data_IF_004823329667
#
_entry.id   IF_004823329667
#
_cell.length_a   1.000
_cell.length_b   1.000
_cell.length_c   1.000
_cell.angle_alpha   90.00
_cell.angle_beta   90.00
_cell.angle_gamma   90.00
#
_symmetry.space_group_name_H-M   'P 1'
#
loop_
_entity.id
_entity.type
_entity.pdbx_description
1 polymer ?
#
# COMPACT_ATOMS: atom_id res chain seq x y z
N UNK A 1 50.92 37.41 16.33
CA UNK A 1 51.34 36.85 16.91
C UNK A 1 51.30 35.62 16.15
N UNK A 2 52.30 34.80 16.04
CA UNK A 2 52.22 33.76 14.42
C UNK A 2 51.53 32.25 15.01
N UNK A 3 50.56 31.85 13.92
CA UNK A 3 50.49 30.43 14.43
C UNK A 3 51.96 29.53 13.75
N UNK A 4 52.68 28.27 14.17
CA UNK A 4 53.16 27.62 13.74
C UNK A 4 52.48 26.04 13.71
N UNK A 5 52.24 25.80 12.70
CA UNK A 5 51.47 24.29 12.21
C UNK A 5 53.25 23.35 12.33
N UNK A 6 53.03 22.63 13.70
CA UNK A 6 53.79 20.99 13.33
C UNK A 6 53.09 20.39 13.09
N UNK A 7 53.93 19.53 12.24
CA UNK A 7 52.93 18.01 11.12
C UNK A 7 53.10 17.00 12.24
N UNK A 8 51.99 16.78 12.34
CA UNK A 8 52.29 15.29 13.15
C UNK A 8 52.45 14.32 11.89
N UNK A 9 53.35 13.79 11.61
CA UNK A 9 53.19 12.60 10.86
C UNK A 9 52.15 11.41 11.48
N UNK A 10 51.14 10.98 10.49
CA UNK A 10 50.87 9.86 10.39
C UNK A 10 51.02 8.65 9.61
N UNK A 11 51.97 7.74 9.89
CA UNK A 11 52.20 6.75 9.22
C UNK A 11 50.70 5.80 8.21
N UNK A 12 51.26 5.78 7.18
CA UNK A 12 50.18 4.87 6.82
C UNK A 12 49.70 3.75 7.45
N UNK A 13 48.57 3.47 7.42
CA UNK A 13 47.87 2.24 8.65
C UNK A 13 48.21 1.28 7.47
N UNK A 14 48.77 0.01 7.82
CA UNK A 14 48.44 -0.81 7.02
C UNK A 14 46.88 -1.71 6.56
N UNK A 15 46.77 -1.52 5.56
CA UNK A 15 45.17 -1.90 5.13
C UNK A 15 45.05 -3.26 5.62
N UNK A 16 44.64 -4.20 6.66
CA UNK A 16 44.30 -5.09 6.57
C UNK A 16 43.32 -4.86 6.07
N UNK A 17 43.33 -6.06 5.25
CA UNK A 17 41.98 -6.86 4.03
C UNK A 17 41.10 -7.01 4.64
N UNK A 18 39.97 -6.57 5.10
CA UNK A 18 38.76 -6.92 5.71
C UNK A 18 37.82 -7.26 4.26
N UNK A 19 38.02 -8.59 3.63
CA UNK A 19 37.37 -9.32 2.39
C UNK A 19 36.55 -9.95 3.94
N UNK A 20 35.26 -9.06 4.33
CA UNK A 20 33.96 -10.10 5.08
C UNK A 20 33.66 -9.91 3.29
N UNK A 21 33.37 -11.10 3.24
CA UNK A 21 32.51 -11.50 2.32
C UNK A 21 31.23 -12.00 2.89
N UNK A 22 31.28 -10.94 3.29
CA UNK A 22 29.54 -10.94 3.79
C UNK A 22 28.41 -11.64 2.41
N UNK A 23 28.19 -12.62 2.23
CA UNK A 23 27.04 -13.28 1.26
C UNK A 23 25.51 -12.52 2.30
N UNK A 24 25.45 -11.16 1.45
CA UNK A 24 24.53 -10.42 1.17
C UNK A 24 23.20 -11.13 0.71
N UNK A 25 22.47 -12.04 1.07
CA UNK A 25 21.35 -12.70 0.88
C UNK A 25 20.67 -11.80 0.08
N UNK A 26 20.83 -11.75 -1.45
CA UNK A 26 19.86 -10.59 -2.39
C UNK A 26 18.47 -11.33 -2.09
N UNK A 27 17.32 -10.00 -2.25
CA UNK A 27 15.84 -10.04 -1.97
C UNK A 27 15.42 -10.99 -3.33
N UNK A 28 16.06 -11.12 -4.21
CA UNK A 28 15.85 -11.96 -5.39
C UNK A 28 15.80 -13.44 -4.98
N UNK A 29 16.92 -13.61 -4.24
CA UNK A 29 17.23 -15.34 -3.58
C UNK A 29 15.89 -15.92 -2.58
N UNK A 30 15.38 -15.22 -2.16
CA UNK A 30 14.01 -15.17 -1.17
C UNK A 30 13.27 -16.17 -1.89
N UNK A 31 12.32 -17.00 -1.35
CA UNK A 31 11.40 -18.02 -2.10
C UNK A 31 10.27 -17.53 -2.45
N UNK A 32 9.31 -17.72 -3.41
CA UNK A 32 7.93 -16.70 -3.81
C UNK A 32 6.90 -17.45 -2.81
N UNK A 33 7.04 -18.03 -2.24
CA UNK A 33 6.19 -18.97 -0.49
C UNK A 33 6.48 -17.86 0.20
N UNK A 34 7.43 -17.34 0.53
CA UNK A 34 7.83 -16.11 1.70
C UNK A 34 7.28 -14.94 1.58
N UNK A 35 7.44 -14.45 -0.24
CA UNK A 35 7.34 -13.09 -0.43
C UNK A 35 5.12 -13.21 -0.31
N UNK A 36 4.65 -14.60 -0.52
CA UNK A 36 3.12 -14.36 -0.60
C UNK A 36 3.01 -14.35 0.76
N UNK A 37 3.64 -14.53 1.91
CA UNK A 37 3.34 -14.53 3.39
C UNK A 37 3.71 -13.06 3.64
N UNK A 38 5.12 -12.18 3.54
CA UNK A 38 5.60 -11.08 3.46
C UNK A 38 4.55 -10.10 3.21
N UNK A 39 3.41 -10.45 2.17
CA UNK A 39 2.37 -9.61 0.96
C UNK A 39 0.97 -9.64 2.15
N UNK A 40 0.86 -11.00 2.36
CA UNK A 40 -0.26 -11.24 3.95
C UNK A 40 -0.53 -10.49 4.74
N UNK A 41 0.91 -9.78 4.96
CA UNK A 41 0.77 -8.38 6.27
C UNK A 41 0.88 -7.11 5.60
N UNK A 42 1.23 -7.29 4.13
CA UNK A 42 0.63 -5.56 3.72
C UNK A 42 -0.44 -5.40 3.52
N UNK A 43 -1.10 -3.77 3.66
CA UNK A 43 -2.01 -3.51 3.03
C UNK A 43 -1.56 -3.26 1.40
N UNK A 44 -2.78 -3.24 0.06
CA UNK A 44 -1.91 -2.72 -0.49
C UNK A 44 -1.28 -1.40 -1.44
N UNK A 45 -1.77 -0.14 -0.71
CA UNK A 45 -0.67 0.92 -0.94
C UNK A 45 1.10 0.20 -0.56
N UNK A 46 1.45 -0.05 0.53
CA UNK A 46 2.65 -0.50 0.55
C UNK A 46 3.41 -1.67 -0.58
N UNK A 47 2.27 -2.31 -0.54
CA UNK A 47 2.65 -3.39 -1.34
C UNK A 47 3.00 -2.81 -3.14
N UNK A 48 1.82 -1.63 -3.43
CA UNK A 48 2.43 -1.54 -4.64
C UNK A 48 3.54 -0.32 -4.64
N UNK A 49 3.76 -0.40 -3.56
CA UNK A 49 4.80 1.62 -3.24
C UNK A 49 6.17 0.84 -3.49
N UNK A 50 6.25 -0.12 -2.46
CA UNK A 50 7.72 -1.37 -2.64
C UNK A 50 7.83 -2.21 -3.42
N UNK A 51 6.96 -2.78 -4.13
CA UNK A 51 6.87 -4.20 -4.95
C UNK A 51 6.82 -4.00 -6.39
N UNK A 52 5.72 -2.95 -6.79
CA UNK A 52 5.74 -2.73 -7.86
C UNK A 52 6.30 -2.68 -9.32
N UNK A 53 7.36 -1.75 -8.91
CA UNK A 53 8.70 -1.62 -10.13
C UNK A 53 9.53 -2.54 -9.73
N UNK A 54 9.65 -3.67 -9.34
CA UNK A 54 10.98 -4.60 -8.86
C UNK A 54 11.31 -5.11 -10.23
N UNK A 55 10.97 -6.46 -10.33
CA UNK A 55 11.20 -7.36 -11.32
C UNK A 55 10.06 -8.16 -11.82
N UNK A 56 9.78 -8.49 -13.31
CA UNK A 56 8.57 -9.47 -13.58
C UNK A 56 8.18 -10.73 -12.46
N UNK A 57 9.00 -11.23 -11.30
CA UNK A 57 8.79 -12.52 -10.84
C UNK A 57 8.03 -11.45 -9.61
N UNK A 58 8.45 -10.83 -9.12
CA UNK A 58 7.85 -10.00 -7.44
C UNK A 58 6.56 -9.74 -8.23
N UNK A 59 6.19 -8.99 -9.44
CA UNK A 59 4.84 -8.23 -10.57
C UNK A 59 4.20 -9.63 -10.72
N UNK A 60 4.49 -10.94 -10.85
CA UNK A 60 3.73 -11.86 -11.06
C UNK A 60 3.18 -12.50 -9.55
N UNK A 61 3.92 -12.56 -8.46
CA UNK A 61 4.11 -12.92 -7.24
C UNK A 61 2.77 -11.86 -6.65
N UNK A 62 2.58 -10.53 -7.22
CA UNK A 62 1.82 -9.60 -6.71
C UNK A 62 0.26 -10.18 -7.05
N UNK A 63 0.42 -10.48 -8.12
CA UNK A 63 -1.21 -10.92 -9.52
C UNK A 63 -1.96 -11.97 -8.57
N UNK A 64 -0.55 -12.87 -7.90
CA UNK A 64 -1.44 -14.09 -7.24
C UNK A 64 -2.26 -14.09 -5.50
N UNK A 65 -1.51 -12.75 -4.99
CA UNK A 65 -1.76 -12.38 -3.80
C UNK A 65 -2.94 -11.63 -4.03
N UNK A 66 -3.59 -11.83 -2.38
CA UNK A 66 -5.35 -11.30 -2.13
C UNK A 66 -4.65 -9.90 -1.69
N UNK A 67 -5.85 -8.90 -1.93
CA UNK A 67 -5.33 -7.57 -1.55
C UNK A 67 -6.84 -6.58 -0.75
N UNK A 68 -5.61 -6.99 0.50
CA UNK A 68 -6.35 -5.60 1.64
C UNK A 68 -6.24 -4.38 1.16
N UNK A 69 -6.83 -3.38 0.86
CA UNK A 69 -7.09 -1.96 0.71
C UNK A 69 -7.46 -1.34 1.80
N UNK A 70 -6.66 -0.40 2.12
CA UNK A 70 -6.89 0.44 3.52
C UNK A 70 -6.71 2.02 2.80
N UNK A 71 -7.58 2.91 3.17
CA UNK A 71 -7.60 4.07 3.21
C UNK A 71 -7.60 5.01 4.14
N UNK A 72 -6.30 5.32 4.43
CA UNK A 72 -6.61 6.28 5.69
C UNK A 72 -6.75 7.70 5.81
N UNK A 73 -7.16 8.07 6.75
CA UNK A 73 -7.86 9.73 6.65
C UNK A 73 -6.16 10.56 6.22
N UNK A 74 -5.07 9.72 6.87
CA UNK A 74 -3.86 10.88 6.10
C UNK A 74 -3.03 10.72 5.04
N UNK A 75 -4.17 10.12 3.66
CA UNK A 75 -3.47 9.87 2.92
C UNK A 75 -3.80 11.16 1.73
N UNK A 76 -3.01 11.76 1.07
CA UNK A 76 -3.26 12.49 0.47
C UNK A 76 -3.58 12.20 -0.95
N UNK A 77 -4.23 13.44 -1.92
CA UNK A 77 -5.14 13.22 -3.17
C UNK A 77 -4.21 12.04 -4.57
N UNK A 78 -2.63 12.52 -4.18
CA UNK A 78 -1.57 11.96 -5.06
C UNK A 78 -1.90 10.14 -4.69
N UNK A 79 -1.22 9.95 -3.38
CA UNK A 79 -1.55 8.33 -2.75
C UNK A 79 -2.81 7.80 -3.27
N UNK A 80 -4.29 8.46 -3.19
CA UNK A 80 -6.01 7.63 -3.55
C UNK A 80 -5.53 7.48 -4.87
N UNK A 81 -5.09 8.31 -5.99
CA UNK A 81 -4.53 8.21 -7.42
C UNK A 81 -4.25 7.15 -7.86
N UNK A 82 -2.65 6.88 -6.60
CA UNK A 82 -1.99 6.33 -7.17
C UNK A 82 -2.29 4.86 -7.00
N UNK A 83 -2.55 4.52 -5.85
CA UNK A 83 -3.40 3.65 -5.50
C UNK A 83 -4.37 2.95 -6.83
N UNK A 84 -5.56 4.38 -6.95
CA UNK A 84 -6.91 4.16 -7.99
C UNK A 84 -6.02 3.69 -9.22
N UNK A 85 -5.18 3.62 -9.61
CA UNK A 85 -4.46 3.37 -11.04
C UNK A 85 -4.16 1.92 -10.68
N UNK A 86 -3.33 1.23 -9.89
CA UNK A 86 -2.91 0.10 -9.35
C UNK A 86 -4.22 -0.44 -9.01
N UNK A 87 -5.51 -0.48 -8.34
CA UNK A 87 -6.38 -1.08 -8.51
C UNK A 87 -7.26 -1.43 -9.80
N UNK A 88 -7.33 -0.51 -10.69
CA UNK A 88 -7.78 -0.74 -12.03
C UNK A 88 -7.50 -2.16 -12.71
N UNK A 89 -6.06 -2.42 -12.66
CA UNK A 89 -5.02 -3.91 -13.08
C UNK A 89 -5.15 -5.17 -11.96
N UNK A 90 -5.84 -5.00 -11.16
CA UNK A 90 -5.76 -5.32 -9.62
C UNK A 90 -7.38 -6.02 -8.91
N UNK A 91 -8.04 -5.39 -9.60
CA UNK A 91 -9.45 -5.44 -9.14
C UNK A 91 -10.18 -6.54 -8.62
N UNK A 92 -10.13 -8.04 -9.48
CA UNK A 92 -10.12 -9.07 -9.31
C UNK A 92 -9.33 -9.53 -7.79
N UNK A 93 -8.93 -9.22 -7.55
CA UNK A 93 -7.52 -9.73 -6.23
C UNK A 93 -7.70 -9.07 -5.09
N UNK A 94 -8.97 -7.85 -5.35
CA UNK A 94 -9.55 -7.08 -3.82
C UNK A 94 -10.21 -7.79 -3.23
N UNK A 95 -9.84 -8.74 -2.04
CA UNK A 95 -10.86 -9.13 -1.00
C UNK A 95 -11.68 -8.60 0.12
N UNK A 96 -10.83 -7.36 0.30
CA UNK A 96 -11.37 -6.19 1.41
C UNK A 96 -10.90 -5.16 1.40
N UNK A 97 -11.85 -4.13 1.84
CA UNK A 97 -11.95 -2.66 1.20
C UNK A 97 -11.92 -1.94 3.13
N UNK A 98 -11.51 -1.33 3.30
CA UNK A 98 -11.58 -0.17 4.82
C UNK A 98 -10.73 0.78 4.02
N UNK A 99 -11.94 1.83 4.16
CA UNK A 99 -12.00 3.52 3.31
C UNK A 99 -12.45 4.20 4.02
N UNK A 100 -11.97 4.89 4.98
CA UNK A 100 -12.20 6.23 5.38
C UNK A 100 -11.78 7.44 4.89
N UNK A 101 -13.40 8.32 4.34
CA UNK A 101 -13.83 9.15 3.41
C UNK A 101 -13.49 10.55 3.97
N UNK A 102 -13.32 11.11 5.15
CA UNK A 102 -12.69 12.08 5.96
C UNK A 102 -11.16 11.71 5.44
N UNK A 103 -11.00 12.65 4.18
CA UNK A 103 -10.05 13.44 3.82
C UNK A 103 -9.35 14.16 3.77
N UNK A 104 -8.51 15.07 4.26
CA UNK A 104 -8.05 16.18 4.43
C UNK A 104 -8.21 17.29 2.80
N UNK A 105 -8.10 16.31 2.05
CA UNK A 105 -8.14 17.48 0.69
C UNK A 105 -9.14 17.13 -0.42
N UNK A 106 -9.89 15.80 0.27
CA UNK A 106 -10.88 15.46 -0.65
C UNK A 106 -12.59 15.41 -0.06
N UNK A 107 -13.48 15.65 -0.55
CA UNK A 107 -14.57 15.16 -0.78
C UNK A 107 -15.05 13.93 -1.69
N UNK A 108 -15.51 12.66 -0.46
CA UNK A 108 -16.39 11.28 -0.97
C UNK A 108 -15.20 10.92 -2.05
N UNK A 109 -14.26 9.64 -1.27
CA UNK A 109 -13.08 9.11 -1.70
C UNK A 109 -13.86 8.18 -1.91
N UNK A 110 -14.84 7.08 -1.06
CA UNK A 110 -15.83 6.63 -1.67
C UNK A 110 -16.29 6.35 -2.91
N UNK A 111 -17.05 7.52 -3.14
CA UNK A 111 -17.95 7.64 -4.59
C UNK A 111 -16.93 7.60 -5.68
N UNK A 112 -15.19 8.47 -5.17
CA UNK A 112 -14.44 8.59 -6.34
C UNK A 112 -13.86 6.80 -6.46
N UNK A 113 -13.71 5.92 -5.73
CA UNK A 113 -13.01 4.90 -5.93
C UNK A 113 -14.32 3.76 -6.54
N UNK A 114 -15.49 3.89 -6.30
CA UNK A 114 -16.52 2.66 -6.78
C UNK A 114 -16.94 3.31 -8.01
N UNK A 115 -16.88 4.61 -8.49
CA UNK A 115 -17.39 5.30 -9.86
C UNK A 115 -15.92 4.45 -11.49
N UNK A 116 -15.15 4.00 -10.24
CA UNK A 116 -13.83 3.96 -11.71
C UNK A 116 -13.93 1.79 -10.86
N UNK A 117 -14.66 1.76 -10.15
CA UNK A 117 -13.84 0.15 -10.09
C UNK A 117 -15.20 -0.77 -9.62
N UNK A 118 -15.40 -2.05 -10.33
CA UNK A 118 -16.21 -2.91 -9.68
C UNK A 118 -16.39 -4.02 -8.61
N UNK A 119 -14.92 -4.19 -8.11
CA UNK A 119 -14.45 -5.41 -7.06
C UNK A 119 -14.76 -6.72 -6.87
N UNK A 120 -14.90 -7.11 -8.32
CA UNK A 120 -15.74 -8.39 -8.17
C UNK A 120 -15.69 -9.11 -7.17
N UNK A 121 -14.35 -9.24 -6.82
CA UNK A 121 -14.44 -10.57 -5.89
C UNK A 121 -14.15 -10.22 -4.08
N UNK A 122 -14.63 -8.79 -3.56
CA UNK A 122 -14.73 -7.92 -2.89
C UNK A 122 -16.03 -8.92 -1.48
N UNK A 123 -15.52 -9.70 -0.57
CA UNK A 123 -15.66 -9.95 0.63
C UNK A 123 -16.12 -9.02 1.62
N UNK A 124 -15.22 -8.42 2.26
CA UNK A 124 -15.34 -7.55 3.31
C UNK A 124 -15.47 -6.20 3.27
N UNK A 125 -16.22 -5.23 3.10
CA UNK A 125 -16.26 -3.35 3.10
C UNK A 125 -16.78 -2.85 4.03
N UNK A 126 -15.51 -2.46 4.94
CA UNK A 126 -16.13 -0.72 5.74
C UNK A 126 -15.83 0.45 5.31
N UNK A 127 -17.15 1.09 5.30
CA UNK A 127 -16.82 2.90 5.43
C UNK A 127 -17.24 3.75 6.75
N UNK A 128 -16.43 4.21 6.78
CA UNK A 128 -15.94 5.18 7.95
C UNK A 128 -16.55 6.88 7.56
N UNK A 129 -16.85 7.36 7.98
CA UNK A 129 -16.60 9.16 8.42
C UNK A 129 -17.42 9.82 6.98
N UNK A 130 -18.60 9.08 6.23
CA UNK A 130 -19.10 9.27 5.26
C UNK A 130 -19.31 10.96 5.42
N UNK A 131 -19.15 11.75 4.49
CA UNK A 131 -19.36 13.07 4.10
C UNK A 131 -20.58 13.00 3.41
N UNK A 132 -20.71 12.56 2.43
CA UNK A 132 -22.37 12.80 1.32
C UNK A 132 -22.55 11.51 1.24
N UNK A 133 -23.79 11.34 1.60
CA UNK A 133 -24.78 10.48 1.83
C UNK A 133 -25.39 10.32 0.11
N UNK A 134 -25.30 11.43 -0.54
CA UNK A 134 -25.98 11.39 -1.89
C UNK A 134 -25.84 10.29 -2.83
N UNK A 135 -24.12 9.67 -2.90
CA UNK A 135 -23.72 9.23 -3.90
C UNK A 135 -23.09 8.02 -3.20
N UNK A 136 -23.89 7.40 -1.54
CA UNK A 136 -23.70 6.00 -1.18
C UNK A 136 -24.31 5.10 -1.72
N UNK A 137 -25.97 5.80 -2.32
CA UNK A 137 -26.43 4.92 -2.63
C UNK A 137 -26.21 4.00 -3.67
N UNK A 138 -25.65 4.92 -4.90
CA UNK A 138 -24.87 4.11 -6.15
C UNK A 138 -23.98 3.06 -5.22
N UNK A 139 -23.38 3.50 -4.94
CA UNK A 139 -21.69 2.71 -3.87
C UNK A 139 -22.68 1.35 -3.32
N UNK A 140 -23.82 1.94 -2.33
CA UNK A 140 -24.29 0.53 -2.05
C UNK A 140 -25.10 -0.15 -2.87
N UNK A 141 -26.07 0.45 -4.34
CA UNK A 141 -26.45 -0.86 -5.19
C UNK A 141 -25.16 -1.35 -5.43
N UNK A 142 -23.86 -1.19 -5.46
CA UNK A 142 -22.81 -2.01 -6.56
C UNK A 142 -22.84 -3.16 -5.99
N UNK A 143 -22.37 -2.75 -4.08
CA UNK A 143 -22.00 -3.35 -3.12
C UNK A 143 -23.40 -5.03 -3.16
N UNK A 144 -24.28 -4.13 -3.42
CA UNK A 144 -25.56 -5.75 -2.94
C UNK A 144 -25.49 -6.06 -4.56
N UNK A 145 -24.77 -6.00 -5.55
CA UNK A 145 -24.77 -7.03 -6.47
C UNK A 145 -23.45 -7.81 -6.61
N UNK A 146 -22.86 -7.43 -5.60
CA UNK A 146 -21.73 -8.75 -5.59
C UNK A 146 -22.03 -9.64 -4.59
N UNK A 147 -21.96 -10.98 -5.14
CA UNK A 147 -22.37 -12.28 -4.91
C UNK A 147 -21.64 -12.69 -3.91
N UNK A 148 -19.83 -11.94 -3.77
CA UNK A 148 -19.59 -12.57 -3.12
C UNK A 148 -19.03 -11.73 -1.44
N UNK A 149 -19.84 -11.14 -1.55
CA UNK A 149 -19.99 -9.47 -0.17
C UNK A 149 -20.30 -10.83 1.09
N UNK A 150 -19.37 -10.83 2.27
CA UNK A 150 -20.02 -11.29 3.63
C UNK A 150 -20.07 -10.15 4.31
N UNK A 151 -19.44 -9.01 4.31
CA UNK A 151 -19.60 -8.00 5.58
C UNK A 151 -19.75 -6.86 4.67
N UNK A 152 -20.68 -5.57 4.95
CA UNK A 152 -20.53 -4.52 5.06
C UNK A 152 -20.88 -3.71 6.31
N UNK A 153 -19.94 -2.83 6.82
CA UNK A 153 -20.06 -2.00 7.92
C UNK A 153 -19.78 -0.63 7.41
N UNK A 154 -20.88 0.05 8.05
CA UNK A 154 -21.19 1.46 8.02
C UNK A 154 -20.87 1.92 9.35
N UNK A 155 -19.62 2.65 9.59
CA UNK A 155 -19.35 3.69 10.52
C UNK A 155 -19.74 5.30 10.99
N UNK A 156 -20.18 5.87 11.61
CA UNK A 156 -19.64 7.56 11.26
C UNK A 156 -19.95 8.01 12.84
N UNK A 157 -18.77 8.85 13.11
CA UNK A 157 -18.13 9.23 14.22
C UNK A 157 -18.65 10.60 14.24
N UNK A 158 -19.64 10.36 15.06
CA UNK A 158 -20.17 11.98 15.32
C UNK A 158 -18.90 12.44 16.72
N UNK A 159 -18.64 13.62 16.32
CA UNK A 159 -18.04 14.54 16.75
C UNK A 159 -19.15 15.69 17.84
N UNK A 160 -19.19 15.84 19.10
CA UNK A 160 -19.49 16.16 20.09
C UNK A 160 -18.71 17.71 20.03
#
# INVERSE_FOLDING_TARGET
MAFTRELLSCAPNPFYGFNTMENCMQLEDLSSELFCEIFDYLNAFDLFLAFSSLNSRISSIIKLTRLHVIIDPEYCRSQIKFMSRHLAFHSDQIISLNIFDKICDQKNVVAYLFSRHDFPNLRFCVLRDLQDSSKLENVIKKLKLQSQMTSLHIFQTYYT
#
